data_IF_462708692288
#
_entry.id   IF_462708692288
#
_cell.length_a   1.000
_cell.length_b   1.000
_cell.length_c   1.000
_cell.angle_alpha   90.00
_cell.angle_beta   90.00
_cell.angle_gamma   90.00
#
_symmetry.space_group_name_H-M   'P 1'
#
loop_
_entity.id
_entity.type
_entity.pdbx_description
1 polymer ?
#
# COMPACT_ATOMS: atom_id res chain seq x y z
N UNK A 1 28.54 -11.01 -21.12
CA UNK A 1 27.13 -10.46 -20.79
C UNK A 1 27.52 -9.52 -20.03
N UNK A 2 27.14 -8.03 -19.67
CA UNK A 2 26.85 -7.41 -18.98
C UNK A 2 25.83 -6.48 -18.58
N UNK A 3 25.10 -6.13 -17.34
CA UNK A 3 24.15 -5.30 -17.26
C UNK A 3 24.59 -3.71 -17.30
N UNK A 4 24.31 -3.11 -18.20
CA UNK A 4 24.43 -1.89 -18.26
C UNK A 4 24.22 -0.42 -17.94
N UNK A 5 22.69 -1.14 -17.75
CA UNK A 5 21.47 0.08 -17.25
C UNK A 5 20.46 -0.75 -16.23
N UNK A 6 19.88 0.06 -15.65
CA UNK A 6 19.13 -0.42 -14.53
C UNK A 6 17.72 0.57 -14.12
N UNK A 7 16.94 0.49 -14.71
CA UNK A 7 15.39 1.49 -14.33
C UNK A 7 14.72 0.96 -13.20
N UNK A 8 13.93 1.83 -12.68
CA UNK A 8 12.62 1.52 -11.55
C UNK A 8 11.36 2.55 -11.84
N UNK A 9 10.60 1.61 -11.99
CA UNK A 9 9.31 2.63 -11.99
C UNK A 9 8.22 2.62 -11.27
N UNK A 10 7.40 2.91 -10.95
CA UNK A 10 6.17 3.14 -9.93
C UNK A 10 5.44 1.88 -10.86
N UNK A 11 4.63 1.14 -9.42
CA UNK A 11 3.52 -0.15 -9.79
C UNK A 11 2.62 0.14 -8.81
N UNK A 12 1.54 -0.60 -9.38
CA UNK A 12 0.39 -0.92 -8.48
C UNK A 12 0.41 -2.64 -8.14
N UNK A 13 -0.14 -3.59 -7.10
CA UNK A 13 0.15 -4.47 -6.63
C UNK A 13 -1.47 -4.66 -6.90
N UNK A 14 -1.99 -6.43 -6.85
CA UNK A 14 -3.28 -6.67 -6.91
C UNK A 14 -3.96 -6.57 -5.49
N UNK A 15 -3.95 -5.64 -4.79
CA UNK A 15 -4.43 -5.72 -3.60
C UNK A 15 -4.15 -3.96 -2.76
N UNK A 16 -4.31 -3.90 -1.57
CA UNK A 16 -4.32 -2.64 -0.99
C UNK A 16 -3.41 -3.28 0.31
N UNK A 17 -2.57 -1.90 0.63
CA UNK A 17 -2.28 -1.75 2.17
C UNK A 17 -3.29 -1.49 3.17
N UNK A 18 -3.64 -2.28 4.17
CA UNK A 18 -4.43 -2.44 4.87
C UNK A 18 -3.92 -2.05 6.52
N UNK A 19 -4.22 -0.53 6.78
CA UNK A 19 -4.13 -0.73 8.58
C UNK A 19 -4.55 -1.62 9.18
N UNK A 20 -4.07 -3.01 9.59
CA UNK A 20 -5.05 -3.99 10.53
C UNK A 20 -4.29 -3.36 11.95
N UNK A 21 -3.99 -2.39 12.08
CA UNK A 21 -4.15 -2.18 13.86
C UNK A 21 -5.17 -1.41 13.85
N UNK A 22 -5.28 -0.47 13.10
CA UNK A 22 -6.49 0.31 13.10
C UNK A 22 -7.99 -0.55 12.82
N UNK A 23 -7.80 -1.41 11.44
CA UNK A 23 -9.12 -2.23 11.83
C UNK A 23 -9.45 -3.23 13.01
N UNK A 24 -8.12 -3.62 13.82
CA UNK A 24 -8.19 -4.18 14.64
C UNK A 24 -8.76 -3.36 15.86
N UNK A 25 -8.84 -2.75 16.26
CA UNK A 25 -9.16 -1.34 17.09
C UNK A 25 -10.74 -1.08 16.23
N UNK A 26 -11.51 -1.67 15.65
CA UNK A 26 -12.92 -1.49 15.54
C UNK A 26 -12.99 -0.03 14.56
N UNK A 27 -11.85 -0.01 13.03
CA UNK A 27 -12.16 1.09 12.20
C UNK A 27 -13.58 0.72 11.21
N UNK A 28 -14.36 1.59 11.47
CA UNK A 28 -15.70 1.10 10.56
C UNK A 28 -15.54 0.64 9.12
N UNK A 29 -16.46 0.55 8.31
CA UNK A 29 -16.91 0.06 7.22
C UNK A 29 -17.44 1.36 6.37
N UNK A 30 -16.98 1.65 5.66
CA UNK A 30 -17.72 2.93 4.19
C UNK A 30 -17.53 2.05 2.79
N UNK A 31 -18.72 1.70 2.37
CA UNK A 31 -18.51 0.54 1.20
C UNK A 31 -17.13 -0.51 1.00
N UNK A 32 -16.12 -0.04 0.31
CA UNK A 32 -15.50 -1.05 0.40
C UNK A 32 -13.75 -0.09 1.01
N UNK A 33 -14.56 0.93 2.03
CA UNK A 33 -13.19 1.50 2.52
C UNK A 33 -13.11 1.03 4.06
N UNK A 34 -12.78 1.77 5.12
CA UNK A 34 -12.67 1.97 6.38
C UNK A 34 -12.67 3.32 6.73
N UNK A 35 -13.68 3.58 7.91
CA UNK A 35 -13.55 5.16 8.16
C UNK A 35 -12.50 5.37 9.75
N UNK A 36 -12.03 6.68 9.63
CA UNK A 36 -11.33 6.69 10.77
C UNK A 36 -10.05 6.84 10.55
N UNK A 37 -9.01 6.87 11.70
CA UNK A 37 -7.63 7.44 11.56
C UNK A 37 -6.78 6.06 11.37
N UNK A 38 -5.69 6.37 10.39
CA UNK A 38 -4.49 4.83 10.38
C UNK A 38 -3.83 5.14 11.99
N UNK A 39 -3.26 4.26 11.86
CA UNK A 39 -2.48 3.74 13.80
C UNK A 39 -1.43 3.26 13.19
N UNK A 40 -1.01 2.74 12.21
CA UNK A 40 0.30 2.47 11.95
C UNK A 40 1.18 3.61 11.04
N UNK A 41 2.32 3.60 11.70
CA UNK A 41 3.30 4.97 10.89
C UNK A 41 3.45 4.65 9.82
N UNK A 42 3.11 5.71 8.49
CA UNK A 42 3.47 5.50 7.34
C UNK A 42 2.26 5.27 6.68
N UNK A 43 1.00 5.02 6.99
CA UNK A 43 -0.61 4.89 6.86
C UNK A 43 -0.79 6.07 6.67
N UNK A 44 -1.56 6.73 5.78
CA UNK A 44 -1.93 7.97 5.49
C UNK A 44 -3.73 7.85 5.51
N UNK A 45 -4.03 6.93 5.44
CA UNK A 45 -5.35 5.95 5.49
C UNK A 45 -5.60 4.50 6.00
N UNK A 46 -6.81 4.39 6.59
CA UNK A 46 -6.70 2.92 6.73
C UNK A 46 -6.56 1.92 5.49
N UNK A 47 -7.01 2.45 4.57
CA UNK A 47 -7.14 1.48 3.26
C UNK A 47 -5.95 2.74 2.29
N UNK A 48 -5.36 1.90 1.85
CA UNK A 48 -4.98 2.78 0.21
C UNK A 48 -4.09 1.39 -0.30
N UNK A 49 -3.80 2.17 -1.47
CA UNK A 49 -3.31 1.24 -2.67
C UNK A 49 -1.98 0.43 -2.62
N UNK A 50 -1.85 -0.68 -2.78
CA UNK A 50 -0.79 -1.39 -3.02
C UNK A 50 0.24 -0.97 -4.32
N UNK A 51 1.09 -0.79 -3.31
CA UNK A 51 2.61 -0.12 -3.91
C UNK A 51 3.71 -1.38 -4.79
N UNK A 52 4.22 -0.79 -5.98
CA UNK A 52 5.56 -1.81 -5.84
C UNK A 52 6.08 -0.83 -6.76
N UNK A 53 7.49 -1.88 -6.93
CA UNK A 53 8.71 -0.98 -8.01
C UNK A 53 8.67 -2.24 -9.02
N UNK A 54 8.69 -1.85 -10.41
CA UNK A 54 9.39 -2.96 -11.36
C UNK A 54 10.69 -2.10 -11.89
N UNK A 55 11.52 -3.59 -11.34
CA UNK A 55 12.84 -3.53 -12.05
C UNK A 55 13.53 -4.01 -13.13
N UNK A 56 14.07 -2.77 -13.71
CA UNK A 56 14.42 -3.36 -15.60
C UNK A 56 15.80 -3.48 -15.59
N UNK A 57 16.48 -4.43 -15.93
CA UNK A 57 18.09 -4.84 -16.51
C UNK A 57 18.17 -5.68 -17.56
#
# INVERSE_FOLDING_TARGET
MKIVDVICSESKTGFYFDDQRAIKKGAGHDGFTYVGEPVTEGFKNVRQAGEAISVMI
#
